data_IF_624544719965
#
_entry.id   IF_624544719965
#
_cell.length_a   1.000
_cell.length_b   1.000
_cell.length_c   1.000
_cell.angle_alpha   90.00
_cell.angle_beta   90.00
_cell.angle_gamma   90.00
#
_symmetry.space_group_name_H-M   'P 1'
#
loop_
_entity.id
_entity.type
_entity.pdbx_description
1 polymer ?
#
# COMPACT_ATOMS: atom_id res chain seq x y z
N UNK A 1 -2.18 2.11 32.64
CA UNK A 1 -1.84 2.97 34.23
C UNK A 1 -3.01 3.98 33.58
N UNK A 2 -3.68 4.67 33.89
CA UNK A 2 -4.74 5.40 33.83
C UNK A 2 -4.09 7.02 33.10
N UNK A 3 -2.91 6.62 33.43
CA UNK A 3 -1.83 8.33 32.39
C UNK A 3 -1.64 7.90 31.20
N UNK A 4 -1.28 6.90 30.88
CA UNK A 4 -1.27 6.12 30.01
C UNK A 4 -2.10 6.58 28.54
N UNK A 5 -2.93 6.73 29.37
CA UNK A 5 -4.35 6.68 27.84
C UNK A 5 -4.48 7.77 27.25
N UNK A 6 -3.42 8.81 27.38
CA UNK A 6 -3.88 10.29 26.66
C UNK A 6 -2.10 10.03 25.77
N UNK A 7 -1.34 9.42 26.15
CA UNK A 7 -0.32 8.87 25.15
C UNK A 7 -0.24 9.62 23.66
N UNK A 8 -1.09 8.51 22.92
CA UNK A 8 -1.16 8.91 22.03
C UNK A 8 -1.55 9.83 21.07
N UNK A 9 -3.30 10.00 22.08
CA UNK A 9 -3.26 11.80 21.50
C UNK A 9 -2.35 12.73 21.82
N UNK A 10 -2.16 12.48 23.41
CA UNK A 10 -1.04 14.13 23.53
C UNK A 10 0.58 14.17 22.28
N UNK A 11 0.72 13.03 21.90
CA UNK A 11 1.74 12.62 20.55
C UNK A 11 1.28 13.77 19.26
N UNK A 12 0.09 13.15 18.71
CA UNK A 12 -0.67 13.67 17.56
C UNK A 12 -0.95 14.61 18.00
N UNK A 13 -1.42 15.34 19.37
CA UNK A 13 -1.68 16.97 19.18
C UNK A 13 -0.34 17.81 19.17
N UNK A 14 0.72 17.63 20.18
CA UNK A 14 1.92 17.99 20.00
C UNK A 14 2.76 17.42 19.18
N UNK A 15 2.99 16.85 17.97
CA UNK A 15 3.18 17.17 16.91
C UNK A 15 2.57 18.60 15.65
N UNK A 16 1.16 18.28 15.67
CA UNK A 16 0.16 19.64 15.41
C UNK A 16 0.90 20.91 16.17
N UNK A 17 0.97 20.74 17.02
CA UNK A 17 1.79 22.46 17.91
C UNK A 17 3.01 22.69 17.29
N UNK A 18 3.65 21.85 17.13
CA UNK A 18 5.26 21.64 16.82
C UNK A 18 5.10 22.16 15.53
N UNK A 19 4.58 21.78 14.74
CA UNK A 19 4.65 21.81 12.82
C UNK A 19 3.91 23.01 12.72
N UNK A 20 3.14 23.34 13.08
CA UNK A 20 2.28 25.23 13.56
C UNK A 20 2.98 25.86 13.89
N UNK A 21 4.07 25.70 15.04
CA UNK A 21 4.92 26.93 15.38
C UNK A 21 6.44 27.13 14.83
N UNK A 22 6.91 25.79 14.94
CA UNK A 22 8.08 25.72 13.83
C UNK A 22 7.99 24.96 13.22
N UNK A 23 8.59 26.53 11.83
CA UNK A 23 8.62 25.91 10.68
C UNK A 23 9.68 25.60 10.60
N UNK A 24 9.77 24.34 9.48
CA UNK A 24 10.77 23.17 9.24
C UNK A 24 11.38 22.53 10.18
N UNK A 25 10.84 22.10 11.41
CA UNK A 25 10.97 21.16 12.21
C UNK A 25 10.45 20.01 11.85
N UNK A 26 11.06 18.72 11.80
CA UNK A 26 10.71 17.54 11.80
C UNK A 26 10.38 16.32 13.12
N UNK A 27 9.84 15.67 12.77
CA UNK A 27 9.20 14.68 13.80
C UNK A 27 8.95 13.38 13.01
N UNK A 28 9.88 12.53 14.39
CA UNK A 28 10.03 11.15 14.38
C UNK A 28 9.90 10.63 15.38
N UNK A 29 9.71 9.93 15.73
CA UNK A 29 8.90 8.64 16.91
C UNK A 29 8.85 7.21 16.31
N UNK A 30 9.64 6.25 18.16
CA UNK A 30 9.49 4.78 17.47
C UNK A 30 7.75 4.72 18.25
N UNK A 31 7.33 3.82 17.78
CA UNK A 31 6.04 3.42 18.18
C UNK A 31 6.05 1.94 19.11
N UNK A 32 7.24 1.75 19.22
CA UNK A 32 7.32 0.32 20.28
C UNK A 32 6.53 0.19 21.85
N UNK A 33 6.74 1.47 22.41
CA UNK A 33 5.84 1.62 23.13
C UNK A 33 4.25 1.65 23.36
N UNK A 34 3.99 2.32 22.02
CA UNK A 34 2.23 2.54 22.25
C UNK A 34 1.50 0.55 22.63
N UNK A 35 2.30 -0.22 21.66
CA UNK A 35 1.79 -1.66 21.83
C UNK A 35 2.62 -2.52 22.74
N UNK A 36 2.87 -1.63 23.62
CA UNK A 36 3.87 -2.47 24.07
C UNK A 36 2.94 -4.06 24.88
N UNK A 37 1.98 -3.17 25.87
CA UNK A 37 0.89 -4.29 26.28
C UNK A 37 0.41 -5.72 25.39
N UNK A 38 0.96 -5.65 24.34
CA UNK A 38 0.48 -6.73 23.72
C UNK A 38 1.57 -7.23 22.66
N UNK A 39 2.91 -7.62 23.77
CA UNK A 39 3.78 -7.83 23.03
C UNK A 39 3.71 -9.51 22.93
N UNK A 40 4.19 -9.74 21.46
CA UNK A 40 4.01 -11.61 21.03
C UNK A 40 2.37 -11.53 20.36
N UNK A 41 2.51 -10.61 20.25
CA UNK A 41 0.75 -10.51 19.32
C UNK A 41 0.70 -9.33 18.19
N UNK A 42 1.52 -9.75 17.35
CA UNK A 42 2.39 -9.00 15.76
C UNK A 42 1.15 -8.60 15.49
N UNK A 43 -0.08 -8.93 14.73
CA UNK A 43 -1.03 -8.46 14.39
C UNK A 43 -1.51 -7.29 14.48
N UNK A 44 -2.26 -7.49 15.89
CA UNK A 44 -2.97 -6.56 16.62
C UNK A 44 -1.64 -4.84 17.32
N UNK A 45 0.04 -5.37 16.83
CA UNK A 45 0.69 -4.14 17.36
C UNK A 45 1.02 -3.58 15.85
N UNK A 46 0.39 -4.05 14.74
CA UNK A 46 0.78 -3.87 13.74
C UNK A 46 -0.31 -3.02 12.73
N UNK A 47 -1.49 -3.45 13.46
CA UNK A 47 -2.81 -2.96 13.59
C UNK A 47 -2.83 -1.48 14.15
N UNK A 48 -2.50 -1.44 15.70
CA UNK A 48 -2.30 -0.07 16.01
C UNK A 48 -1.26 1.09 15.21
N UNK A 49 -0.08 0.10 14.70
CA UNK A 49 0.96 0.97 14.61
C UNK A 49 0.46 1.88 13.08
N UNK A 50 -0.45 1.30 12.61
CA UNK A 50 -1.04 1.65 11.21
C UNK A 50 -1.88 2.53 11.17
N UNK A 51 -2.81 2.35 12.32
CA UNK A 51 -3.97 3.43 12.62
C UNK A 51 -3.20 4.58 13.52
N UNK A 52 -2.18 4.41 14.09
CA UNK A 52 -1.63 5.68 14.84
C UNK A 52 -0.47 6.29 13.54
N UNK A 53 0.05 5.59 13.11
CA UNK A 53 0.90 6.92 11.77
C UNK A 53 -0.34 7.13 10.89
N UNK A 54 -1.30 6.48 10.27
CA UNK A 54 -2.38 6.92 9.58
C UNK A 54 -3.03 8.68 9.77
N UNK A 55 -2.86 8.82 11.54
CA UNK A 55 -3.23 9.99 12.17
C UNK A 55 -2.44 11.08 12.11
N UNK A 56 -0.88 10.31 13.08
CA UNK A 56 0.06 10.81 13.63
C UNK A 56 0.49 11.54 11.96
N UNK A 57 0.29 11.20 10.61
CA UNK A 57 1.05 12.14 9.83
C UNK A 57 0.07 12.50 9.49
N UNK A 58 -0.94 13.12 9.50
CA UNK A 58 -1.97 13.85 9.34
C UNK A 58 -2.28 15.00 10.14
N UNK A 59 -1.45 14.91 10.90
CA UNK A 59 -0.39 16.06 12.56
C UNK A 59 0.25 16.55 11.94
N UNK A 60 1.37 15.92 10.87
CA UNK A 60 2.24 16.27 10.94
C UNK A 60 3.76 16.18 11.57
N UNK A 61 3.43 14.23 11.95
CA UNK A 61 4.82 13.64 12.02
C UNK A 61 5.21 12.83 10.67
N UNK A 62 6.46 13.44 10.65
CA UNK A 62 7.00 12.86 9.31
C UNK A 62 8.14 11.68 8.95
N UNK A 63 8.32 11.24 10.18
CA UNK A 63 8.64 9.61 10.52
C UNK A 63 8.23 8.74 11.65
N UNK A 64 8.23 7.84 11.33
CA UNK A 64 7.51 6.29 12.22
C UNK A 64 9.11 5.56 12.24
N UNK A 65 9.33 4.98 13.63
CA UNK A 65 10.17 3.84 13.78
C UNK A 65 9.68 3.00 13.85
N UNK A 66 9.53 1.99 12.85
CA UNK A 66 8.75 0.80 13.33
C UNK A 66 9.21 -0.33 12.41
N UNK A 67 8.30 -1.25 12.52
CA UNK A 67 9.03 -2.93 11.31
C UNK A 67 7.84 -2.71 10.47
N UNK A 68 8.35 -1.56 8.93
CA UNK A 68 7.55 -1.06 8.01
C UNK A 68 6.90 -2.46 7.29
N UNK A 69 8.34 -3.43 7.04
CA UNK A 69 7.70 -4.45 5.92
C UNK A 69 6.13 -5.53 6.48
N UNK A 70 6.17 -4.55 7.97
CA UNK A 70 4.47 -6.01 8.47
C UNK A 70 3.30 -5.18 8.50
N UNK A 71 3.97 -3.87 8.54
CA UNK A 71 2.40 -3.02 8.35
C UNK A 71 1.11 -3.03 7.24
N UNK A 72 -0.27 -3.34 8.11
CA UNK A 72 -0.96 -3.53 7.11
C UNK A 72 -1.28 -2.22 6.17
N UNK A 73 -2.11 -2.47 5.28
CA UNK A 73 -2.83 -1.30 4.50
C UNK A 73 -3.70 -0.51 5.78
N UNK A 74 -4.30 0.99 5.74
CA UNK A 74 -4.93 0.85 7.07
C UNK A 74 -6.11 0.47 6.54
N UNK A 75 -6.74 0.57 5.29
CA UNK A 75 -8.09 0.08 4.80
C UNK A 75 -8.59 -1.68 4.96
N UNK A 76 -7.21 -2.44 5.07
CA UNK A 76 -7.36 -3.94 5.17
C UNK A 76 -7.50 -4.01 6.47
N UNK A 77 -6.94 -3.72 7.51
CA UNK A 77 -7.65 -3.81 9.25
C UNK A 77 -8.72 -4.39 9.23
N UNK A 78 -9.23 -5.51 9.63
CA UNK A 78 -10.53 -5.91 9.90
C UNK A 78 -11.01 -4.48 10.71
N UNK A 79 -12.99 -4.68 9.85
CA UNK A 79 -13.33 -3.39 11.09
C UNK A 79 -13.26 -3.25 12.33
N UNK A 80 -13.80 -4.76 13.04
CA UNK A 80 -13.80 -4.32 14.36
C UNK A 80 -12.40 -4.35 14.98
N UNK A 81 -11.48 -4.49 14.70
CA UNK A 81 -9.58 -4.28 14.88
C UNK A 81 -9.32 -3.39 14.71
N UNK A 82 -10.15 -2.50 13.48
CA UNK A 82 -9.89 -1.11 13.47
C UNK A 82 -10.45 0.13 14.40
N UNK A 83 -11.66 -0.59 14.51
CA UNK A 83 -12.54 0.53 15.49
C UNK A 83 -11.82 0.37 16.70
N UNK A 84 -11.28 -0.43 17.56
CA UNK A 84 -11.13 -0.89 18.82
C UNK A 84 -9.31 -0.04 18.75
N UNK A 85 -8.79 -0.06 17.65
CA UNK A 85 -7.85 0.95 17.75
C UNK A 85 -7.57 2.07 17.67
N UNK A 86 -8.84 2.43 16.85
CA UNK A 86 -9.36 3.85 16.91
C UNK A 86 -9.83 4.47 18.13
N UNK A 87 -10.45 3.43 18.63
CA UNK A 87 -11.34 3.97 20.07
C UNK A 87 -9.80 4.55 21.52
N UNK A 88 -8.87 3.05 21.02
CA UNK A 88 -8.07 3.29 22.03
C UNK A 88 -6.75 4.63 21.63
N UNK A 89 -5.91 4.53 20.47
CA UNK A 89 -5.30 5.37 20.11
C UNK A 89 -6.18 7.19 20.36
N UNK A 90 -7.44 7.59 19.99
CA UNK A 90 -7.91 8.56 20.21
C UNK A 90 -8.87 8.84 21.86
N UNK A 91 -8.58 7.59 23.07
CA UNK A 91 -8.97 7.36 24.27
C UNK A 91 -11.06 7.74 24.03
N UNK A 92 -11.29 7.21 23.13
CA UNK A 92 -12.59 7.64 22.84
C UNK A 92 -13.52 6.77 24.10
N UNK A 93 -12.95 5.37 24.46
CA UNK A 93 -13.75 4.30 25.53
C UNK A 93 -12.53 4.14 25.84
N UNK A 94 -12.76 4.37 27.37
CA UNK A 94 -12.39 3.89 28.95
C UNK A 94 -11.57 2.76 28.85
N UNK A 95 -12.66 1.69 28.54
CA UNK A 95 -12.73 0.23 28.40
C UNK A 95 -11.83 -0.29 27.35
N UNK A 96 -10.84 0.37 26.12
CA UNK A 96 -10.64 0.31 24.91
C UNK A 96 -9.50 -0.80 24.88
N UNK A 97 -8.80 -0.90 26.07
CA UNK A 97 -7.47 -1.40 26.62
C UNK A 97 -8.16 -2.65 26.51
N UNK A 98 -9.10 -3.34 27.51
CA UNK A 98 -9.42 -4.66 28.03
C UNK A 98 -10.31 -4.74 26.82
N UNK A 99 -11.17 -4.43 26.10
CA UNK A 99 -11.87 -5.26 24.35
C UNK A 99 -10.58 -5.73 23.68
N UNK A 100 -10.08 -4.68 23.76
CA UNK A 100 -8.78 -4.90 22.66
C UNK A 100 -8.24 -6.12 22.51
N UNK A 101 -7.95 -6.48 24.89
CA UNK A 101 -6.70 -7.45 24.72
C UNK A 101 -8.15 -8.36 24.96
N UNK A 102 -9.12 -8.41 25.45
CA UNK A 102 -10.00 -9.90 24.79
C UNK A 102 -10.43 -9.79 23.54
N UNK A 103 -10.60 -9.09 22.57
CA UNK A 103 -10.13 -9.55 21.31
C UNK A 103 -8.83 -10.50 20.78
N UNK A 104 -7.84 -9.71 21.55
CA UNK A 104 -6.57 -10.31 21.37
C UNK A 104 -6.31 -11.84 21.93
N UNK A 105 -6.90 -11.96 23.15
CA UNK A 105 -7.30 -13.31 23.75
C UNK A 105 -7.76 -14.32 22.66
N UNK A 106 -9.34 -14.21 22.35
CA UNK A 106 -10.09 -14.56 21.12
C UNK A 106 -9.65 -14.85 20.23
N UNK A 107 -9.13 -14.10 19.12
CA UNK A 107 -8.25 -13.82 17.95
C UNK A 107 -6.83 -14.30 18.06
N UNK A 108 -5.83 -14.31 19.30
CA UNK A 108 -4.47 -14.31 19.02
C UNK A 108 -3.73 -15.31 19.73
N UNK A 109 -4.66 -16.43 19.88
CA UNK A 109 -4.31 -18.12 19.82
C UNK A 109 -4.96 -18.99 18.49
N UNK A 110 -3.77 -18.55 17.87
CA UNK A 110 -3.63 -18.87 16.10
C UNK A 110 -4.45 -18.10 15.49
N UNK A 111 -4.79 -16.97 15.73
CA UNK A 111 -5.07 -16.18 14.46
C UNK A 111 -4.26 -17.14 13.13
N UNK A 112 -4.74 -17.32 12.39
CA UNK A 112 -4.67 -18.86 11.07
C UNK A 112 -4.59 -17.43 10.31
N UNK A 113 -3.14 -17.33 9.80
CA UNK A 113 -2.57 -16.67 8.61
C UNK A 113 -3.96 -16.63 8.02
N UNK A 114 -5.11 -15.52 7.58
CA UNK A 114 -5.91 -15.65 6.61
C UNK A 114 -5.46 -16.56 5.78
N UNK A 115 -5.94 -17.83 5.88
CA UNK A 115 -5.75 -18.67 4.68
C UNK A 115 -5.79 -17.60 3.51
N UNK A 116 -4.93 -17.50 2.53
CA UNK A 116 -5.49 -16.33 1.48
C UNK A 116 -5.87 -17.39 0.44
N UNK A 117 -7.44 -17.69 0.37
CA UNK A 117 -8.40 -17.73 -0.44
C UNK A 117 -8.11 -16.82 -1.79
N UNK A 118 -7.77 -17.67 -2.33
CA UNK A 118 -7.26 -16.93 -3.97
C UNK A 118 -8.31 -16.46 -4.28
N UNK A 119 -9.93 -15.80 -4.10
CA UNK A 119 -10.66 -15.44 -3.61
C UNK A 119 -11.03 -14.18 -4.99
N UNK A 120 -9.51 -13.51 -5.12
CA UNK A 120 -9.68 -12.41 -5.52
C UNK A 120 -9.38 -13.03 -7.60
N UNK A 121 -9.13 -14.00 -7.43
CA UNK A 121 -8.51 -14.74 -8.34
C UNK A 121 -9.82 -15.05 -9.65
N UNK A 122 -11.34 -14.86 -8.61
CA UNK A 122 -12.46 -15.06 -9.37
C UNK A 122 -12.56 -14.08 -10.26
N UNK A 123 -11.89 -12.73 -10.00
CA UNK A 123 -12.42 -11.76 -10.18
C UNK A 123 -12.16 -11.43 -12.16
N UNK A 124 -12.45 -10.56 -12.48
CA UNK A 124 -11.56 -9.70 -14.33
C UNK A 124 -10.16 -9.81 -14.26
N UNK A 125 -9.55 -9.63 -15.50
CA UNK A 125 -8.05 -9.51 -15.63
C UNK A 125 -7.37 -8.44 -14.95
N UNK A 126 -8.63 -7.00 -14.82
CA UNK A 126 -7.92 -6.01 -14.58
C UNK A 126 -8.21 -6.31 -13.20
N UNK A 127 -9.39 -6.45 -12.58
CA UNK A 127 -9.36 -7.21 -10.73
C UNK A 127 -8.17 -7.49 -10.10
N UNK A 128 -7.79 -8.46 -11.09
CA UNK A 128 -6.62 -8.98 -10.83
C UNK A 128 -5.46 -8.32 -10.57
N UNK A 129 -4.88 -7.84 -11.81
CA UNK A 129 -3.84 -6.73 -11.94
C UNK A 129 -3.87 -5.82 -10.60
N UNK A 130 -4.64 -5.26 -10.53
CA UNK A 130 -5.24 -3.92 -9.55
C UNK A 130 -4.41 -4.50 -8.25
N UNK A 131 -5.24 -5.83 -7.68
CA UNK A 131 -5.24 -6.46 -6.73
C UNK A 131 -4.09 -7.25 -6.36
N UNK A 132 -3.41 -7.63 -7.65
CA UNK A 132 -1.84 -8.10 -7.57
C UNK A 132 -0.94 -6.63 -7.46
N UNK A 133 -1.05 -5.56 -7.41
CA UNK A 133 -0.55 -4.17 -7.70
C UNK A 133 -0.54 -3.37 -6.38
N UNK A 134 -1.72 -3.41 -5.51
CA UNK A 134 -1.82 -2.65 -4.97
C UNK A 134 -1.61 -3.97 -3.97
N UNK A 135 -1.47 -5.48 -3.22
CA UNK A 135 -1.42 -5.75 -2.59
C UNK A 135 0.17 -6.44 -2.06
N UNK A 136 1.29 -6.04 -3.81
CA UNK A 136 2.73 -6.54 -4.16
C UNK A 136 2.83 -7.79 -4.31
N UNK A 137 2.02 -8.61 -4.90
CA UNK A 137 1.44 -9.85 -5.36
C UNK A 137 2.17 -10.03 -6.46
N UNK A 138 3.52 -10.34 -6.68
CA UNK A 138 4.27 -11.11 -7.80
C UNK A 138 4.16 -12.47 -8.04
N UNK A 139 3.10 -13.33 -7.78
CA UNK A 139 2.88 -14.85 -8.39
C UNK A 139 2.39 -15.03 -9.64
N UNK A 140 1.17 -14.24 -9.72
CA UNK A 140 0.35 -14.64 -11.22
C UNK A 140 0.21 -13.16 -11.96
N UNK A 141 0.98 -12.26 -11.62
CA UNK A 141 0.99 -11.15 -12.41
C UNK A 141 1.65 -11.46 -14.16
N UNK A 142 2.20 -12.34 -14.36
CA UNK A 142 2.80 -12.80 -15.57
C UNK A 142 1.69 -13.25 -16.29
N UNK A 143 1.19 -14.10 -15.81
CA UNK A 143 -0.16 -15.07 -16.35
C UNK A 143 -1.43 -14.34 -16.72
N UNK A 144 -2.25 -13.13 -15.35
CA UNK A 144 -2.58 -12.34 -15.86
C UNK A 144 -2.39 -11.37 -16.83
N UNK A 145 -1.27 -10.76 -17.11
CA UNK A 145 -0.86 -10.06 -18.19
C UNK A 145 -0.54 -10.34 -19.40
N UNK A 146 -0.30 -11.72 -19.59
CA UNK A 146 -0.69 -12.60 -20.86
C UNK A 146 -2.04 -13.04 -21.05
N UNK A 147 -3.05 -12.91 -20.31
CA UNK A 147 -4.01 -13.09 -20.57
C UNK A 147 -4.58 -11.99 -21.14
N UNK A 148 -4.31 -10.61 -20.40
CA UNK A 148 -4.85 -9.59 -20.83
C UNK A 148 -4.52 -9.07 -22.38
N UNK A 149 -3.02 -9.79 -22.56
CA UNK A 149 -2.08 -9.73 -24.32
C UNK A 149 -3.07 -10.61 -24.86
N UNK A 150 -3.26 -11.38 -24.74
CA UNK A 150 -4.32 -12.66 -25.34
C UNK A 150 -5.68 -11.90 -25.76
N UNK A 151 -6.22 -11.36 -25.44
CA UNK A 151 -7.47 -10.24 -25.26
C UNK A 151 -7.36 -9.09 -26.44
N UNK A 152 -6.86 -9.10 -27.20
CA UNK A 152 -6.59 -7.82 -28.72
C UNK A 152 -7.89 -7.32 -29.10
N UNK A 153 -9.05 -7.74 -28.67
CA UNK A 153 -10.40 -7.17 -28.67
C UNK A 153 -10.40 -5.95 -27.84
N UNK A 154 -10.25 -6.00 -26.43
CA UNK A 154 -9.91 -4.88 -25.36
C UNK A 154 -8.90 -4.17 -25.48
N UNK A 155 -7.11 -5.53 -25.87
CA UNK A 155 -6.37 -4.87 -25.69
C UNK A 155 -5.89 -4.74 -27.09
N UNK A 156 -5.72 -4.08 -27.93
CA UNK A 156 -5.09 -3.90 -29.09
C UNK A 156 -3.63 -4.04 -29.49
N UNK A 157 -3.10 -2.75 -28.52
CA UNK A 157 -1.49 -3.34 -28.22
C UNK A 157 -1.63 -3.52 -26.80
N UNK A 158 -0.22 -4.12 -26.95
CA UNK A 158 0.52 -4.54 -25.30
C UNK A 158 0.75 -3.13 -24.43
N UNK A 159 0.96 -1.92 -25.11
CA UNK A 159 1.01 -0.65 -24.46
C UNK A 159 -0.63 -0.52 -23.53
N UNK A 160 -1.44 -0.91 -24.31
CA UNK A 160 -2.87 -0.51 -23.81
C UNK A 160 -3.23 -0.78 -22.20
N UNK A 161 -2.49 -2.26 -21.98
CA UNK A 161 -2.45 -2.68 -20.73
C UNK A 161 -1.85 -2.03 -20.13
N UNK A 162 -0.65 -1.59 -20.27
CA UNK A 162 0.11 -0.30 -19.07
C UNK A 162 -0.19 0.64 -18.90
N UNK A 163 -1.27 1.34 -19.85
CA UNK A 163 -2.08 2.61 -19.88
C UNK A 163 -3.28 2.19 -18.91
N UNK A 164 -3.82 1.24 -19.29
CA UNK A 164 -5.08 0.75 -18.83
C UNK A 164 -4.77 0.18 -17.28
N UNK A 165 -5.14 -1.12 -17.72
CA UNK A 165 -5.65 -2.11 -15.85
C UNK A 165 -3.86 -1.82 -15.10
N UNK A 166 -3.07 -1.63 -15.94
CA UNK A 166 -1.69 -1.69 -14.61
C UNK A 166 -1.59 -0.46 -14.58
N UNK A 167 -1.63 0.58 -15.00
CA UNK A 167 -1.67 2.05 -14.53
C UNK A 167 -3.05 2.53 -13.51
N UNK A 168 -3.89 1.91 -13.67
CA UNK A 168 -5.19 2.14 -12.90
C UNK A 168 -4.87 1.54 -11.26
N UNK A 169 -4.31 0.12 -11.33
CA UNK A 169 -3.97 -0.35 -10.10
C UNK A 169 -2.88 0.37 -9.18
N UNK A 170 -1.60 1.29 -10.00
CA UNK A 170 -0.93 2.48 -9.43
C UNK A 170 -1.47 3.34 -9.30
N UNK A 171 -2.53 4.06 -9.81
CA UNK A 171 -3.07 5.24 -9.42
C UNK A 171 -4.10 4.89 -7.96
N UNK A 172 -4.07 4.09 -7.67
CA UNK A 172 -4.98 3.30 -6.50
C UNK A 172 -3.69 3.44 -5.45
N UNK A 173 -2.61 2.79 -5.85
CA UNK A 173 -1.24 3.14 -4.96
C UNK A 173 -1.03 4.43 -4.38
N UNK A 174 -1.27 5.23 -5.40
CA UNK A 174 -0.40 6.49 -5.47
C UNK A 174 -2.12 7.17 -4.41
N UNK A 175 -3.04 7.22 -4.24
CA UNK A 175 -3.78 7.50 -3.68
C UNK A 175 -3.76 6.85 -2.09
N UNK A 176 -3.54 5.90 -1.84
CA UNK A 176 -3.73 5.20 -0.99
C UNK A 176 -2.40 5.64 -0.36
N UNK A 177 -1.52 5.76 -0.93
CA UNK A 177 0.05 6.11 0.00
C UNK A 177 0.11 8.02 0.08
N UNK A 178 -0.95 8.69 -0.97
CA UNK A 178 -1.08 10.00 -0.38
C UNK A 178 -1.88 9.97 0.77
N UNK A 179 -3.03 9.39 0.81
CA UNK A 179 -4.01 9.54 2.14
C UNK A 179 -3.14 9.16 3.05
N UNK A 180 -2.10 8.48 3.10
CA UNK A 180 -1.15 7.98 4.38
C UNK A 180 -1.80 6.61 4.85
N UNK A 181 -2.92 5.78 3.99
CA UNK A 181 -2.82 4.35 4.05
C UNK A 181 -1.76 3.39 4.05
N UNK A 182 -0.99 3.86 3.18
CA UNK A 182 -0.37 2.84 2.88
C UNK A 182 1.39 3.19 2.80
N UNK A 183 2.23 2.95 3.03
CA UNK A 183 3.62 3.09 3.37
C UNK A 183 4.54 2.52 2.22
N UNK A 184 5.66 3.35 2.63
CA UNK A 184 7.15 3.44 1.35
C UNK A 184 7.41 2.03 0.55
N UNK A 185 7.55 0.88 1.72
CA UNK A 185 7.83 -0.14 1.41
C UNK A 185 6.97 -1.34 1.08
N UNK A 186 5.23 -0.97 1.25
CA UNK A 186 4.28 -1.48 0.37
C UNK A 186 4.32 -0.79 -1.24
N UNK A 187 4.65 0.34 -1.55
CA UNK A 187 4.65 1.04 -2.72
C UNK A 187 5.99 0.46 -3.41
N UNK A 188 7.19 -0.25 -2.83
CA UNK A 188 8.09 -0.53 -3.21
C UNK A 188 7.94 -1.97 -4.00
N UNK A 189 7.38 -2.57 -3.12
CA UNK A 189 6.42 -3.65 -3.19
C UNK A 189 5.14 -3.75 -4.86
N UNK A 190 4.70 -2.90 -4.85
CA UNK A 190 3.49 -2.54 -6.19
C UNK A 190 5.09 -2.23 -7.25
N UNK A 191 5.40 -1.60 -7.32
CA UNK A 191 6.62 -1.10 -8.26
C UNK A 191 7.52 -2.05 -8.67
N UNK A 192 7.72 -3.34 -7.86
CA UNK A 192 8.04 -4.59 -8.25
C UNK A 192 7.30 -5.39 -8.99
N UNK A 193 6.14 -5.22 -8.45
CA UNK A 193 5.16 -6.33 -9.70
C UNK A 193 4.84 -5.74 -10.96
N UNK A 194 4.62 -3.98 -11.03
CA UNK A 194 4.59 -3.42 -12.28
C UNK A 194 5.78 -3.41 -13.48
N UNK A 195 6.86 -3.15 -12.25
CA UNK A 195 8.31 -3.93 -13.45
C UNK A 195 8.11 -4.83 -14.14
N UNK A 196 7.63 -5.87 -13.09
CA UNK A 196 7.50 -7.43 -13.64
C UNK A 196 7.01 -7.69 -14.64
N UNK A 197 5.15 -6.82 -14.91
CA UNK A 197 3.84 -6.91 -15.45
C UNK A 197 4.99 -6.45 -17.12
N UNK A 198 5.24 -5.09 -16.93
CA UNK A 198 6.27 -4.40 -17.68
C UNK A 198 7.24 -5.13 -18.69
N UNK A 199 8.00 -5.55 -18.10
CA UNK A 199 9.01 -6.32 -18.53
C UNK A 199 8.18 -8.00 -19.45
N UNK A 200 7.24 -7.96 -18.85
CA UNK A 200 6.75 -9.15 -20.08
C UNK A 200 6.21 -8.41 -21.38
N UNK A 201 6.02 -7.47 -21.47
CA UNK A 201 5.24 -6.94 -22.61
C UNK A 201 6.55 -6.30 -23.62
N UNK A 202 8.10 -6.11 -22.91
CA UNK A 202 8.39 -5.19 -23.48
C UNK A 202 8.79 -6.01 -24.92
N UNK A 203 9.00 -7.39 -24.81
CA UNK A 203 9.17 -8.14 -26.04
C UNK A 203 7.90 -8.06 -27.30
N UNK A 204 6.83 -7.94 -26.83
CA UNK A 204 5.87 -7.94 -27.77
C UNK A 204 5.30 -6.07 -28.47
N UNK A 205 6.18 -5.29 -27.69
CA UNK A 205 6.22 -3.92 -28.04
C UNK A 205 7.46 -3.60 -29.25
N UNK A 206 8.16 -4.85 -28.81
CA UNK A 206 9.22 -3.99 -30.11
C UNK A 206 8.88 -4.83 -30.94
N UNK A 207 8.34 -6.35 -31.09
CA UNK A 207 8.12 -6.83 -32.31
C UNK A 207 6.73 -5.92 -33.16
N UNK A 208 5.71 -5.25 -32.65
CA UNK A 208 5.07 -4.91 -32.71
C UNK A 208 5.52 -3.37 -33.63
N UNK A 209 6.65 -3.07 -32.92
CA UNK A 209 6.87 -1.55 -33.53
C UNK A 209 8.08 -1.97 -34.68
N UNK A 210 8.77 -3.46 -34.73
CA UNK A 210 9.30 -3.66 -35.84
C UNK A 210 8.19 -3.94 -37.28
N UNK A 211 7.15 -4.60 -36.86
CA UNK A 211 6.12 -5.08 -37.93
C UNK A 211 5.65 -3.90 -38.40
N UNK A 212 5.51 -2.59 -37.74
CA UNK A 212 4.98 -0.97 -37.83
C UNK A 212 6.07 -0.73 -38.81
N UNK A 213 7.36 -0.58 -38.42
CA UNK A 213 8.11 -0.03 -38.90
C UNK A 213 8.62 -0.78 -40.83
N UNK A 214 8.34 -2.30 -41.07
CA UNK A 214 8.23 -2.68 -41.67
C UNK A 214 7.10 -2.36 -42.99
N UNK A 215 5.84 -1.99 -42.01
CA UNK A 215 4.86 -1.52 -42.81
C UNK A 215 4.63 -0.25 -43.51
N UNK A 216 5.53 0.88 -42.72
CA UNK A 216 5.43 2.23 -43.39
C UNK A 216 6.49 2.85 -43.94
N UNK A 217 7.65 2.23 -43.47
CA UNK A 217 9.01 2.91 -43.89
C UNK A 217 9.18 4.24 -43.66
N UNK A 218 8.73 4.47 -42.51
CA UNK A 218 8.84 5.78 -41.88
C UNK A 218 9.93 5.82 -40.17
N UNK A 219 11.09 6.22 -40.17
CA UNK A 219 12.00 6.03 -39.00
C UNK A 219 11.03 6.94 -37.93
N UNK A 220 9.97 6.84 -36.76
CA UNK A 220 9.65 7.49 -35.89
C UNK A 220 11.14 7.47 -34.68
N UNK A 221 11.73 8.59 -34.87
CA UNK A 221 12.71 8.76 -33.66
C UNK A 221 12.43 7.88 -32.27
N UNK A 222 13.33 8.09 -31.64
CA UNK A 222 13.09 7.20 -30.33
C UNK A 222 12.29 8.26 -29.24
N UNK A 223 10.61 7.79 -29.54
CA UNK A 223 9.68 7.29 -28.19
C UNK A 223 10.55 6.94 -26.90
N UNK A 224 10.81 7.37 -26.19
CA UNK A 224 10.86 7.54 -24.85
C UNK A 224 11.15 5.86 -24.52
N UNK A 225 11.98 5.25 -23.94
CA UNK A 225 12.42 4.22 -23.04
C UNK A 225 11.12 3.79 -22.32
N UNK A 226 10.43 2.49 -22.52
CA UNK A 226 8.59 2.48 -21.84
C UNK A 226 8.95 2.96 -20.46
N UNK A 227 10.30 2.58 -19.70
CA UNK A 227 11.13 2.75 -18.14
C UNK A 227 10.34 3.61 -17.83
N UNK A 228 10.43 5.00 -18.91
CA UNK A 228 10.38 6.33 -18.38
C UNK A 228 9.02 6.39 -18.17
N UNK A 229 7.83 6.11 -18.63
CA UNK A 229 6.25 6.30 -17.61
C UNK A 229 5.88 5.30 -16.89
N UNK A 230 7.00 3.84 -16.36
CA UNK A 230 6.43 3.32 -15.20
C UNK A 230 6.76 4.00 -13.84
N UNK A 231 7.79 5.11 -14.06
CA UNK A 231 8.21 5.46 -12.77
C UNK A 231 7.60 7.12 -12.81
N UNK A 232 6.32 7.61 -11.82
CA UNK A 232 6.39 9.16 -12.05
C UNK A 232 7.35 9.47 -11.45
N UNK A 233 8.39 10.19 -12.09
CA UNK A 233 9.24 10.92 -11.82
C UNK A 233 8.77 12.73 -11.12
N UNK A 234 8.43 12.48 -10.19
CA UNK A 234 7.52 13.45 -9.13
C UNK A 234 8.38 13.66 -7.89
N UNK A 235 9.05 14.45 -7.72
CA UNK A 235 9.87 14.43 -6.40
C UNK A 235 8.91 14.67 -5.75
N UNK A 236 9.14 13.20 -4.54
CA UNK A 236 8.11 12.95 -3.41
C UNK A 236 8.29 14.55 -2.61
N UNK A 237 7.71 15.05 -1.81
CA UNK A 237 7.96 16.33 -0.75
C UNK A 237 8.32 15.82 0.25
#
# INVERSE_FOLDING_TARGET
MEEHNLYAVNFIHAAKIIKETLPGAKISGGLSNLSFSFRGMEAIREAMHGVFLYHAIQFGMDMGIVNAGNLPVYDDIHKDLLHLCEDLIWNKDPEATEKLLHYAQTHGKGGKKAVQTDEWRNGSIEERLEYALVKGIEKYVIEDTEEARLNQEKYPRPLNIIEGPLMNGMKVVGDLFGAGKMFLPQVIKSARVMKKAVSHLIPFMEKEREEAKVLTGTVEEEASHPYRLVVPARSWP
#
